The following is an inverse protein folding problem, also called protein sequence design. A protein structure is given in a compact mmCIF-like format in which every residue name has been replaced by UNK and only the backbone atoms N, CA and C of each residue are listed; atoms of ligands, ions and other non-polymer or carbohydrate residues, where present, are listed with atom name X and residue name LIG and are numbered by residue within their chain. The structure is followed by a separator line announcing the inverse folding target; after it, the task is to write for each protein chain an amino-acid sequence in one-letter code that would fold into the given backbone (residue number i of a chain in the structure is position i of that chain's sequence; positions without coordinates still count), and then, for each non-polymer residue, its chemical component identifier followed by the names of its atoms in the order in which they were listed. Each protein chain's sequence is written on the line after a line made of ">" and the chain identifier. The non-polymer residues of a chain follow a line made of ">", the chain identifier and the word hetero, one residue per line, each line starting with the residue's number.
data_IF_652136279422
#
_entry.id   IF_652136279422
#
_cell.length_a   1.000
_cell.length_b   1.000
_cell.length_c   1.000
_cell.angle_alpha   90.00
_cell.angle_beta   90.00
_cell.angle_gamma   90.00
#
_symmetry.space_group_name_H-M   'P 1'
#
loop_
_entity.id
_entity.type
_entity.pdbx_description
1 polymer ?
#
# COMPACT_ATOMS: atom_id res chain seq x y z
N UNK A 1 2.98 17.61 -0.48
CA UNK A 1 3.01 17.23 1.18
C UNK A 1 4.47 16.48 1.26
N UNK A 2 5.51 17.03 1.71
CA UNK A 2 6.50 16.27 1.97
C UNK A 2 6.32 15.31 3.48
N UNK A 3 5.93 14.17 2.99
CA UNK A 3 5.71 13.16 4.35
C UNK A 3 6.83 13.14 5.36
N UNK A 4 6.79 12.72 6.23
CA UNK A 4 8.02 12.77 7.48
C UNK A 4 8.64 11.39 7.41
N UNK A 5 9.41 11.34 8.38
CA UNK A 5 10.84 10.17 8.00
C UNK A 5 10.19 8.48 8.59
N UNK A 6 9.19 8.50 9.53
CA UNK A 6 8.50 7.30 9.52
C UNK A 6 7.57 7.08 8.96
N UNK A 7 6.65 7.55 8.31
CA UNK A 7 5.61 7.46 7.21
C UNK A 7 6.78 6.75 6.00
N UNK A 8 7.67 7.26 5.37
CA UNK A 8 8.82 6.99 4.08
C UNK A 8 9.51 5.61 4.86
N UNK A 9 10.12 5.32 5.87
CA UNK A 9 10.67 4.53 6.33
C UNK A 9 9.49 3.36 6.33
N UNK A 10 8.29 3.06 6.93
CA UNK A 10 7.03 2.54 7.06
C UNK A 10 6.85 2.10 5.39
N UNK A 11 6.60 3.34 4.70
CA UNK A 11 6.20 2.90 3.07
C UNK A 11 7.57 1.44 2.32
N UNK A 12 8.61 2.31 2.59
CA UNK A 12 10.08 1.52 1.82
C UNK A 12 9.74 -0.12 2.30
N UNK A 13 9.86 -0.12 3.82
CA UNK A 13 9.62 -1.45 4.40
C UNK A 13 8.83 -2.37 4.00
N UNK A 14 7.57 -1.73 2.81
CA UNK A 14 6.71 -2.72 2.76
C UNK A 14 6.91 -2.88 0.88
N UNK A 15 6.83 -1.41 0.45
CA UNK A 15 6.90 -1.46 -0.56
C UNK A 15 8.16 -1.89 -1.42
N UNK A 16 9.34 -2.37 -1.11
CA UNK A 16 10.28 -2.44 -1.73
C UNK A 16 10.50 -3.80 -2.25
N UNK A 17 10.12 -4.65 -0.82
CA UNK A 17 10.35 -5.95 -0.94
C UNK A 17 8.52 -6.77 -1.44
N UNK A 18 7.87 -6.34 -1.81
CA UNK A 18 6.76 -6.27 -2.62
C UNK A 18 6.80 -6.32 -4.03
N UNK A 19 7.22 -5.08 -4.47
CA UNK A 19 8.23 -4.69 -5.95
C UNK A 19 9.29 -5.60 -6.45
N UNK A 20 9.89 -5.89 -5.59
CA UNK A 20 11.24 -6.66 -6.30
C UNK A 20 10.44 -8.16 -6.11
N UNK A 21 9.29 -8.63 -5.47
CA UNK A 21 8.60 -9.59 -5.37
C UNK A 21 7.95 -9.84 -7.11
N UNK A 22 7.05 -8.94 -6.87
CA UNK A 22 6.68 -8.86 -8.45
C UNK A 22 7.38 -8.94 -9.43
N UNK A 23 8.49 -8.21 -9.72
CA UNK A 23 9.61 -7.81 -10.78
C UNK A 23 10.21 -9.30 -11.15
N UNK A 24 10.45 -9.98 -9.87
CA UNK A 24 11.02 -11.47 -9.86
C UNK A 24 10.46 -12.02 -11.24
N UNK A 25 9.03 -12.32 -11.91
CA UNK A 25 8.39 -13.14 -12.68
C UNK A 25 8.25 -14.26 -11.70
N UNK A 26 8.37 -14.95 -10.68
CA UNK A 26 7.82 -15.71 -10.15
C UNK A 26 6.60 -15.83 -9.62
N UNK A 27 6.35 -14.31 -8.85
CA UNK A 27 5.16 -14.03 -8.10
C UNK A 27 4.09 -13.32 -8.89
N UNK A 28 2.63 -13.89 -8.46
CA UNK A 28 1.46 -13.79 -8.62
C UNK A 28 0.85 -12.73 -8.04
N UNK A 29 0.44 -11.47 -8.12
CA UNK A 29 -0.18 -10.47 -7.35
C UNK A 29 -1.39 -10.92 -6.99
N UNK A 30 -1.68 -10.97 -5.56
CA UNK A 30 -3.08 -11.78 -4.80
C UNK A 30 -3.66 -9.70 -4.99
N UNK A 31 -4.30 -9.47 -6.04
CA UNK A 31 -4.94 -8.26 -5.65
C UNK A 31 -6.55 -8.26 -4.71
N UNK A 32 -7.13 -9.44 -4.41
CA UNK A 32 -8.18 -9.35 -3.09
C UNK A 32 -7.37 -9.15 -1.84
N UNK A 33 -5.95 -10.07 -1.96
CA UNK A 33 -5.10 -9.90 -0.65
C UNK A 33 -4.44 -8.81 -0.37
N UNK A 34 -4.02 -8.27 -1.17
CA UNK A 34 -3.63 -6.72 -1.30
C UNK A 34 -4.92 -5.61 -0.75
N UNK A 35 -5.98 -5.87 -1.51
CA UNK A 35 -6.92 -4.77 -1.06
C UNK A 35 -7.50 -5.21 0.64
N UNK A 36 -7.53 -6.03 1.19
CA UNK A 36 -7.65 -6.72 2.74
C UNK A 36 -6.58 -6.22 3.34
N UNK A 37 -5.72 -6.27 3.11
CA UNK A 37 -4.74 -5.11 3.76
C UNK A 37 -4.58 -3.94 4.20
N UNK A 38 -4.76 -2.93 2.49
CA UNK A 38 -5.50 -1.50 2.65
C UNK A 38 -6.77 -1.38 3.39
N UNK A 39 -7.62 -2.49 3.73
CA UNK A 39 -8.81 -1.79 4.49
C UNK A 39 -8.45 -2.74 6.00
N UNK A 40 -7.70 -3.18 6.53
CA UNK A 40 -7.13 -3.59 7.84
C UNK A 40 -6.16 -2.40 8.22
N UNK A 41 -5.19 -1.91 7.45
CA UNK A 41 -4.15 -0.85 7.75
C UNK A 41 -5.65 0.35 8.17
N UNK A 42 -6.73 0.80 6.97
CA UNK A 42 -7.14 1.71 7.29
C UNK A 42 -8.20 1.44 8.67
N UNK A 43 -8.59 -0.02 9.08
CA UNK A 43 -9.15 -0.13 10.38
C UNK A 43 -8.54 0.00 11.19
N UNK A 44 -7.18 0.11 11.44
CA UNK A 44 -6.16 0.61 12.47
C UNK A 44 -6.04 1.30 12.91
N UNK A 45 -5.82 2.48 11.39
CA UNK A 45 -5.64 3.74 11.50
C UNK A 45 -7.10 4.48 12.54
N UNK A 46 -8.25 4.08 12.29
CA UNK A 46 -9.52 4.52 12.57
C UNK A 46 -9.62 4.05 14.07
N UNK A 47 -9.10 3.14 14.87
CA UNK A 47 -9.16 2.48 16.06
C UNK A 47 -8.24 3.21 17.32
N UNK A 48 -6.93 3.89 16.38
CA UNK A 48 -5.99 4.42 17.02
C UNK A 48 -6.18 5.94 16.93
N UNK A 49 -7.48 6.45 15.93
CA UNK A 49 -8.04 7.87 16.21
C UNK A 49 -8.57 7.88 16.82
N UNK A 50 -9.64 6.75 17.13
CA UNK A 50 -10.62 6.98 18.17
C UNK A 50 -9.59 6.67 19.63
N UNK A 51 -9.04 6.16 20.06
CA UNK A 51 -8.13 5.81 21.14
C UNK A 51 -7.48 6.71 21.44
N UNK A 52 -6.92 7.90 20.48
CA UNK A 52 -6.39 9.00 20.74
C UNK A 52 -7.36 9.90 21.99
N UNK A 53 -8.48 9.68 21.99
CA UNK A 53 -9.49 10.61 22.13
C UNK A 53 -9.35 10.63 24.37
N UNK A 54 -8.65 9.40 24.21
CA UNK A 54 -8.42 8.47 25.70
C UNK A 54 -6.94 8.71 26.03
N UNK A 55 -6.33 9.60 25.53
CA UNK A 55 -4.56 9.71 25.86
C UNK A 55 -5.08 10.78 27.08
N UNK A 56 -3.96 10.66 27.90
CA UNK A 56 -3.91 10.76 29.17
C UNK A 56 -2.87 12.39 29.38
N UNK A 57 -2.06 12.45 28.30
CA UNK A 57 -1.23 13.42 28.02
C UNK A 57 -0.26 13.45 26.52
N UNK A 58 0.64 14.76 26.37
CA UNK A 58 0.76 14.65 25.06
C UNK A 58 1.79 14.07 24.63
N UNK A 59 2.64 12.75 25.51
CA UNK A 59 3.28 11.98 25.34
C UNK A 59 2.45 11.02 24.66
N UNK A 60 1.60 9.96 25.18
CA UNK A 60 0.40 9.23 24.82
C UNK A 60 0.03 9.68 22.70
N UNK A 61 -0.30 11.15 23.11
CA UNK A 61 -0.79 11.33 21.67
C UNK A 61 0.17 11.47 20.52
N UNK A 62 1.48 12.12 21.13
CA UNK A 62 2.57 11.94 19.79
C UNK A 62 3.09 10.60 19.33
N UNK A 63 2.98 9.62 20.35
CA UNK A 63 2.47 7.66 20.00
C UNK A 63 2.23 7.45 19.54
N UNK A 64 0.73 8.11 19.36
CA UNK A 64 -0.35 7.96 19.02
C UNK A 64 -0.29 8.28 17.27
N UNK A 65 0.26 9.44 16.79
CA UNK A 65 0.57 10.16 15.76
C UNK A 65 1.73 9.67 14.98
N UNK A 66 2.59 9.23 15.67
CA UNK A 66 4.24 8.23 15.32
C UNK A 66 3.67 6.72 14.83
N UNK A 67 2.32 6.11 15.23
CA UNK A 67 1.92 5.14 14.94
C UNK A 67 1.13 4.98 13.63
N UNK A 68 0.54 6.33 13.68
CA UNK A 68 -0.73 7.09 12.75
C UNK A 68 0.44 6.87 11.33
N UNK A 69 1.46 7.74 11.47
CA UNK A 69 2.48 8.26 10.16
C UNK A 69 3.08 6.47 9.73
N UNK A 70 3.27 5.80 10.59
CA UNK A 70 4.17 4.36 10.21
C UNK A 70 2.79 3.95 8.89
N UNK A 71 1.64 3.85 10.10
CA UNK A 71 0.19 3.23 9.48
C UNK A 71 0.25 3.75 7.62
N UNK A 72 -0.18 4.90 7.55
CA UNK A 72 -0.03 5.88 6.28
C UNK A 72 1.04 5.41 5.87
N UNK A 73 1.90 5.49 5.98
CA UNK A 73 2.89 4.65 4.96
C UNK A 73 3.35 3.08 4.84
N UNK A 74 2.70 2.41 5.60
CA UNK A 74 2.52 1.05 4.80
C UNK A 74 1.27 0.95 3.65
N UNK A 75 0.06 1.67 4.09
CA UNK A 75 -1.44 1.98 3.16
C UNK A 75 -0.80 2.15 2.14
N UNK A 76 -0.06 3.30 2.19
CA UNK A 76 0.43 4.15 1.09
C UNK A 76 1.38 2.96 -0.09
N UNK A 77 2.03 2.30 0.23
CA UNK A 77 2.69 1.11 -0.24
C UNK A 77 1.96 0.09 -1.02
N UNK A 78 0.72 -0.36 -0.70
CA UNK A 78 -0.23 -1.01 0.11
C UNK A 78 -1.05 -0.67 -1.96
N UNK A 79 -1.33 0.48 -1.78
CA UNK A 79 -2.01 1.67 -2.95
C UNK A 79 -1.11 1.43 -3.86
N UNK A 80 0.38 1.74 -3.66
CA UNK A 80 1.13 1.64 -5.17
C UNK A 80 1.14 0.78 -5.62
N UNK A 81 1.44 -0.29 -4.85
CA UNK A 81 1.45 -1.73 -5.31
C UNK A 81 0.28 -1.90 -6.54
N UNK A 82 -0.86 -1.82 -5.67
CA UNK A 82 -1.66 -2.23 -6.35
C UNK A 82 -2.50 -1.63 -7.67
N UNK A 83 -2.34 -0.14 -7.63
CA UNK A 83 -1.70 0.75 -8.93
C UNK A 83 -0.78 -0.04 -9.77
N UNK A 84 0.55 -0.81 -9.13
CA UNK A 84 1.65 -0.87 -10.75
C UNK A 84 0.61 -1.88 -10.94
N UNK A 85 0.03 -2.98 -10.12
CA UNK A 85 -0.32 -4.23 -10.59
C UNK A 85 -1.58 -4.06 -11.87
N UNK A 86 -2.80 -3.14 -11.64
CA UNK A 86 -3.58 -3.00 -12.46
C UNK A 86 -3.02 -2.37 -13.71
N UNK A 87 -2.37 -1.39 -13.68
CA UNK A 87 -1.53 -0.95 -14.75
C UNK A 87 -0.78 -1.93 -15.51
N UNK A 88 -0.50 -3.11 -14.72
CA UNK A 88 0.44 -3.93 -15.69
C UNK A 88 -0.65 -4.92 -16.27
N UNK A 89 -1.62 -5.27 -15.71
CA UNK A 89 -3.34 -5.69 -15.80
C UNK A 89 -3.59 -5.40 -17.69
N UNK A 90 -3.53 -4.24 -17.45
CA UNK A 90 -4.48 -3.16 -18.47
C UNK A 90 -3.40 -3.22 -19.54
N UNK A 91 -1.65 -3.11 -19.81
CA UNK A 91 -0.58 -3.13 -20.37
C UNK A 91 -1.22 -4.53 -21.32
N UNK A 92 -1.26 -5.60 -20.77
CA UNK A 92 -1.03 -6.91 -21.01
C UNK A 92 -2.24 -7.55 -21.91
N UNK A 93 -3.32 -6.59 -21.38
CA UNK A 93 -4.55 -7.13 -22.01
C UNK A 93 -4.60 -6.33 -23.50
N UNK A 94 -4.22 -4.79 -23.49
CA UNK A 94 -4.25 -4.47 -24.95
C UNK A 94 -3.37 -5.03 -25.78
N UNK A 95 -1.81 -5.19 -25.10
CA UNK A 95 -0.70 -5.89 -26.04
C UNK A 95 -2.07 -7.08 -26.96
N UNK A 96 -2.49 -8.30 -25.60
CA UNK A 96 -3.14 -9.06 -26.18
C UNK A 96 -4.33 -8.99 -27.59
N UNK A 97 -4.86 -7.82 -26.43
CA UNK A 97 -6.11 -7.67 -28.24
C UNK A 97 -5.70 -7.11 -29.21
N UNK A 98 -4.11 -6.37 -29.20
CA UNK A 98 -3.72 -6.29 -30.69
C UNK A 98 -3.11 -6.76 -31.25
N UNK A 99 -2.27 -7.90 -30.55
CA UNK A 99 -1.91 -9.00 -31.64
C UNK A 99 -2.96 -10.14 -32.50
N UNK A 100 -4.34 -9.99 -31.52
CA UNK A 100 -5.68 -10.72 -32.30
C UNK A 100 -5.94 -9.98 -33.73
N UNK A 101 -6.12 -8.83 -33.72
CA UNK A 101 -5.80 -7.81 -34.92
C UNK A 101 -5.30 -8.13 -35.92
N UNK A 102 -4.20 -8.70 -35.94
CA UNK A 102 -2.81 -8.60 -36.74
C UNK A 102 -2.82 -10.16 -37.39
N UNK A 103 -3.93 -11.28 -37.06
CA UNK A 103 -3.95 -12.12 -38.36
C UNK A 103 -5.00 -12.43 -38.86
N UNK A 104 -5.54 -11.10 -39.77
CA UNK A 104 -6.80 -10.81 -40.17
C UNK A 104 -6.13 -10.05 -41.64
#
# INVERSE_FOLDING_TARGET
>A
MKYNQKNEDAYQSVYQPLFDKLNSGKFFPNIPAIKEEIRELNHRMDILCTGAYFARDLDEVNKVEDRLDALRGQRRAYWDILKYVNKRIKETKLANTNKSCNYE
#
